data_IF_612620018898
#
_entry.id   IF_612620018898
#
_cell.length_a   1.000
_cell.length_b   1.000
_cell.length_c   1.000
_cell.angle_alpha   90.00
_cell.angle_beta   90.00
_cell.angle_gamma   90.00
#
_symmetry.space_group_name_H-M   'P 1'
#
loop_
_entity.id
_entity.type
_entity.pdbx_description
1 polymer ?
#
# COMPACT_ATOMS: atom_id res chain seq x y z
N UNK A 1 0.14 -6.41 15.89
CA UNK A 1 -0.43 -6.71 14.34
C UNK A 1 -0.73 -7.72 14.66
N UNK A 2 -1.72 -8.43 13.32
CA UNK A 2 -2.19 -9.63 13.21
C UNK A 2 -1.13 -10.84 12.78
N UNK A 3 -0.29 -10.00 11.45
CA UNK A 3 0.85 -11.04 11.15
C UNK A 3 1.79 -11.24 12.47
N UNK A 4 2.52 -10.39 13.33
CA UNK A 4 3.23 -10.95 14.11
C UNK A 4 2.42 -11.39 15.06
N UNK A 5 1.64 -11.60 15.52
CA UNK A 5 0.78 -12.47 16.27
C UNK A 5 0.75 -13.80 15.73
N UNK A 6 0.02 -13.85 14.57
CA UNK A 6 0.57 -15.18 13.86
C UNK A 6 1.88 -15.91 13.98
N UNK A 7 2.84 -15.44 13.52
CA UNK A 7 4.26 -15.38 13.86
C UNK A 7 4.84 -15.92 15.12
N UNK A 8 4.06 -15.39 16.21
CA UNK A 8 4.39 -16.01 17.71
C UNK A 8 3.39 -16.82 18.12
N UNK A 9 2.30 -17.18 17.22
CA UNK A 9 1.55 -18.37 17.80
C UNK A 9 1.83 -19.45 16.98
N UNK A 10 2.76 -19.23 15.86
CA UNK A 10 2.10 -20.80 14.53
C UNK A 10 4.36 -20.76 14.32
N UNK A 11 4.73 -22.35 14.30
CA UNK A 11 6.12 -22.25 13.95
C UNK A 11 5.97 -22.32 12.10
N UNK A 12 7.44 -21.62 12.26
CA UNK A 12 8.02 -21.79 10.58
C UNK A 12 8.26 -22.93 10.27
N UNK A 13 8.70 -24.19 10.65
CA UNK A 13 8.68 -25.24 10.80
C UNK A 13 7.54 -26.32 10.00
N UNK A 14 6.71 -25.42 10.46
CA UNK A 14 5.15 -26.71 10.01
C UNK A 14 3.83 -25.48 9.20
N UNK A 15 3.95 -24.29 9.33
CA UNK A 15 3.20 -23.19 9.12
C UNK A 15 3.85 -22.35 7.66
N UNK A 16 3.63 -22.31 6.64
CA UNK A 16 3.40 -21.63 5.78
C UNK A 16 2.03 -20.26 5.70
N UNK A 17 2.90 -19.45 6.41
CA UNK A 17 2.64 -17.45 5.68
C UNK A 17 2.68 -17.04 4.73
N UNK A 18 1.79 -16.80 4.19
CA UNK A 18 1.75 -15.74 2.96
C UNK A 18 1.15 -14.79 2.88
N UNK A 19 1.50 -13.42 2.45
CA UNK A 19 1.33 -11.74 2.91
C UNK A 19 1.08 -11.14 1.55
N UNK A 20 0.23 -10.94 0.99
CA UNK A 20 -0.23 -9.85 -0.40
C UNK A 20 -1.18 -9.43 0.24
N UNK A 21 -1.67 -8.50 -1.54
CA UNK A 21 -2.70 -7.95 -1.77
C UNK A 21 -3.29 -8.23 -2.85
N UNK A 22 -4.85 -8.04 -2.84
CA UNK A 22 -5.19 -8.38 -4.00
C UNK A 22 -5.07 -7.20 -5.65
N UNK A 23 -4.96 -6.28 -4.70
CA UNK A 23 -4.42 -5.00 -5.80
C UNK A 23 -3.51 -4.11 -4.89
N UNK A 24 -3.27 -2.72 -5.43
CA UNK A 24 -2.79 -1.43 -4.96
C UNK A 24 -3.52 -0.42 -5.09
N UNK A 25 -2.96 0.79 -4.85
CA UNK A 25 -4.05 1.90 -4.80
C UNK A 25 -3.17 2.99 -5.52
N UNK A 26 -3.61 4.14 -5.97
CA UNK A 26 -2.91 5.56 -6.50
C UNK A 26 -2.20 6.24 -5.88
N UNK A 27 -1.28 6.09 -4.69
CA UNK A 27 -0.49 6.38 -3.84
C UNK A 27 0.37 6.58 -4.18
N UNK A 28 1.34 7.61 -3.28
CA UNK A 28 2.69 8.12 -3.67
C UNK A 28 3.24 8.25 -2.32
N UNK A 29 4.43 7.74 -1.92
CA UNK A 29 5.21 8.44 -0.85
C UNK A 29 6.32 9.31 -1.80
N UNK A 30 6.46 10.42 -1.83
CA UNK A 30 7.21 11.56 -2.01
C UNK A 30 8.25 12.48 -1.22
N UNK A 31 8.35 13.63 -1.91
CA UNK A 31 9.23 14.60 -2.10
C UNK A 31 10.71 13.94 -1.03
N UNK A 32 11.54 14.62 -0.31
CA UNK A 32 12.60 14.69 0.33
C UNK A 32 12.39 14.76 1.82
N UNK A 33 11.71 13.94 2.30
CA UNK A 33 11.58 14.29 3.76
C UNK A 33 12.69 14.00 4.51
N UNK A 34 12.64 14.65 5.92
CA UNK A 34 14.15 13.77 6.57
C UNK A 34 13.74 12.59 7.49
N UNK A 35 14.82 11.80 7.11
CA UNK A 35 14.54 10.41 8.07
C UNK A 35 14.04 10.78 9.91
N UNK A 36 13.17 9.90 9.84
CA UNK A 36 12.27 9.71 10.98
C UNK A 36 11.18 10.75 11.27
N UNK A 37 11.43 11.34 10.14
CA UNK A 37 9.89 12.59 10.26
C UNK A 37 8.73 11.80 9.96
N UNK A 38 7.52 12.53 10.29
CA UNK A 38 6.40 12.11 10.44
C UNK A 38 5.85 11.74 8.84
N UNK A 39 5.22 10.42 8.63
CA UNK A 39 4.80 10.03 7.24
C UNK A 39 3.64 10.81 6.41
N UNK A 40 2.52 11.17 7.63
CA UNK A 40 1.67 12.41 7.23
C UNK A 40 2.47 13.91 7.19
N UNK A 41 3.85 14.20 7.64
CA UNK A 41 3.85 14.99 7.96
C UNK A 41 3.86 16.19 5.83
N UNK A 42 4.77 17.31 6.10
CA UNK A 42 5.28 17.74 5.25
C UNK A 42 6.53 17.94 4.50
N UNK A 43 6.37 17.21 2.77
CA UNK A 43 7.89 16.79 2.33
C UNK A 43 8.78 17.70 1.78
N UNK A 44 8.22 18.99 1.60
CA UNK A 44 8.73 20.04 0.98
C UNK A 44 8.10 21.14 0.56
N UNK A 45 8.44 22.12 0.00
CA UNK A 45 7.62 23.03 -1.24
C UNK A 45 7.54 22.91 -2.65
N UNK A 46 6.49 23.46 -2.94
CA UNK A 46 6.18 23.33 -4.23
C UNK A 46 6.79 24.65 -4.98
N UNK A 47 6.90 24.46 -6.34
CA UNK A 47 7.31 25.96 -7.01
C UNK A 47 6.37 27.65 -7.39
N UNK A 48 4.72 26.45 -6.53
CA UNK A 48 4.17 27.09 -6.07
C UNK A 48 3.74 28.10 -4.71
N UNK A 49 5.26 28.04 -4.07
CA UNK A 49 5.55 28.55 -2.45
C UNK A 49 4.39 27.83 -1.61
N UNK A 50 3.97 26.27 -2.07
CA UNK A 50 2.75 26.10 -0.92
C UNK A 50 3.84 25.05 -0.50
N UNK A 51 3.53 24.42 0.67
CA UNK A 51 3.80 22.97 1.58
C UNK A 51 3.26 21.88 0.40
N UNK A 52 3.44 20.86 0.67
CA UNK A 52 3.27 19.41 0.44
C UNK A 52 3.68 18.28 0.77
N UNK A 53 2.73 17.27 1.20
CA UNK A 53 2.95 16.76 1.87
C UNK A 53 3.54 15.13 1.26
N UNK A 54 4.17 14.17 2.21
CA UNK A 54 4.61 13.18 1.53
C UNK A 54 3.86 12.18 1.15
N UNK A 55 2.60 11.97 1.40
CA UNK A 55 1.51 10.98 0.82
C UNK A 55 1.24 11.80 -0.08
N UNK A 56 0.91 11.17 -1.24
CA UNK A 56 -0.50 11.80 -2.18
C UNK A 56 -1.22 10.78 -2.61
N UNK A 57 -2.01 11.30 -3.53
CA UNK A 57 -3.39 10.27 -4.61
C UNK A 57 -3.12 10.85 -5.54
N UNK A 58 -3.07 10.15 -7.00
CA UNK A 58 -3.23 10.37 -8.28
C UNK A 58 -4.84 11.27 -7.70
N UNK A 59 -5.91 10.87 -8.03
CA UNK A 59 -6.99 11.14 -7.54
C UNK A 59 -7.51 10.92 -6.52
N UNK A 60 -8.98 11.06 -6.05
CA UNK A 60 -10.16 11.07 -5.52
C UNK A 60 -10.73 12.05 -4.57
N UNK A 61 -11.12 11.98 -3.58
CA UNK A 61 -12.34 13.10 -3.02
C UNK A 61 -10.99 13.97 -2.47
N UNK A 62 -9.82 13.80 -1.92
CA UNK A 62 -8.87 15.05 -1.54
C UNK A 62 -8.71 16.16 -2.24
N UNK A 63 -8.99 15.80 -3.43
CA UNK A 63 -8.85 16.92 -4.44
C UNK A 63 -9.48 18.00 -3.96
N UNK A 64 -10.61 17.81 -3.38
CA UNK A 64 -11.98 18.64 -2.87
C UNK A 64 -11.42 19.94 -2.21
N UNK A 65 -10.34 18.85 -1.33
CA UNK A 65 -9.36 19.68 0.08
C UNK A 65 -8.63 20.68 0.04
N UNK A 66 -7.92 20.19 -1.19
CA UNK A 66 -6.71 20.43 -1.58
C UNK A 66 -6.92 21.34 -2.76
N UNK A 67 -7.65 21.44 -3.59
CA UNK A 67 -8.03 22.76 -4.47
C UNK A 67 -8.70 23.93 -4.29
N UNK A 68 -8.26 24.60 -4.41
CA UNK A 68 -9.68 25.96 -4.55
C UNK A 68 -9.73 26.14 -5.51
N UNK A 69 -11.71 25.53 -5.80
CA UNK A 69 -12.15 25.47 -7.02
C UNK A 69 -12.49 26.74 -7.83
N UNK A 70 -12.17 27.83 -6.94
CA UNK A 70 -12.86 29.19 -7.78
C UNK A 70 -11.08 29.53 -8.60
N UNK A 71 -10.27 29.98 -7.52
CA UNK A 71 -8.98 30.15 -8.10
C UNK A 71 -7.93 29.10 -8.88
N UNK A 72 -8.61 27.78 -8.72
CA UNK A 72 -8.04 26.69 -10.15
C UNK A 72 -6.64 26.51 -8.86
N UNK A 73 -6.00 26.83 -7.92
CA UNK A 73 -5.00 26.54 -7.40
C UNK A 73 -4.97 25.77 -6.06
N UNK A 74 -4.02 24.81 -5.57
CA UNK A 74 -3.48 24.31 -4.27
C UNK A 74 -3.59 25.18 -3.26
N UNK A 75 -4.52 24.80 -2.06
CA UNK A 75 -4.55 25.30 -1.18
C UNK A 75 -3.46 24.84 -0.10
N UNK A 76 -3.15 25.68 0.89
CA UNK A 76 -1.88 26.01 1.40
C UNK A 76 -2.06 24.85 2.93
N UNK A 77 -1.77 23.63 2.90
CA UNK A 77 -2.06 22.52 3.55
C UNK A 77 -1.60 23.11 5.19
N UNK A 78 -0.82 24.31 5.08
CA UNK A 78 0.16 25.01 6.80
C UNK A 78 -1.81 25.62 7.62
N UNK A 79 -2.97 25.89 6.48
CA UNK A 79 -3.96 25.68 7.30
C UNK A 79 -5.12 24.85 7.05
N UNK A 80 -4.33 23.52 7.22
CA UNK A 80 -5.54 22.65 7.37
C UNK A 80 -4.94 22.19 8.41
N UNK A 81 -6.52 21.03 9.13
CA UNK A 81 -6.08 20.78 10.23
C UNK A 81 -5.77 19.27 10.03
N UNK A 82 -4.55 18.72 9.99
CA UNK A 82 -4.19 17.02 9.48
C UNK A 82 -4.17 16.43 10.92
N UNK A 83 -4.98 16.77 11.58
CA UNK A 83 -4.90 15.66 12.77
C UNK A 83 -6.07 14.66 12.52
N UNK A 84 -7.03 15.32 12.02
CA UNK A 84 -8.38 14.90 12.26
C UNK A 84 -8.38 13.78 11.51
N UNK A 85 -9.17 12.43 11.82
CA UNK A 85 -8.92 10.91 11.59
C UNK A 85 -9.41 11.16 9.90
N UNK A 86 -10.54 11.88 9.71
CA UNK A 86 -10.87 11.67 8.60
C UNK A 86 -10.04 12.68 7.64
N UNK A 87 -8.98 13.42 7.60
CA UNK A 87 -8.02 13.85 7.03
C UNK A 87 -8.04 13.50 5.26
N UNK A 88 -8.41 13.78 4.72
CA UNK A 88 -8.40 13.29 2.87
C UNK A 88 -6.82 13.95 2.93
N UNK A 89 -5.92 12.71 2.50
CA UNK A 89 -4.07 13.20 1.69
C UNK A 89 -4.34 13.95 -0.09
N UNK A 90 -3.69 14.61 -0.32
CA UNK A 90 -3.88 15.39 -1.72
C UNK A 90 -4.46 14.64 -2.45
N UNK A 91 -4.82 14.87 -3.53
CA UNK A 91 -5.51 14.28 -4.71
C UNK A 91 -4.90 15.17 -5.89
N UNK A 92 -5.01 14.99 -7.28
CA UNK A 92 -4.93 15.55 -8.37
C UNK A 92 -5.95 15.17 -8.96
N UNK A 93 -6.58 14.53 -9.21
CA UNK A 93 -8.22 14.20 -10.16
C UNK A 93 -9.03 14.69 -9.51
N UNK A 94 -10.15 14.96 -9.25
CA UNK A 94 -11.61 14.81 -8.62
C UNK A 94 -12.33 13.71 -8.80
N UNK A 95 -12.22 12.62 -7.95
CA UNK A 95 -13.04 11.68 -8.23
C UNK A 95 -13.99 11.47 -6.58
N UNK A 96 -14.75 10.93 -6.62
CA UNK A 96 -16.15 9.85 -5.62
C UNK A 96 -15.30 9.25 -4.51
N UNK A 97 -14.26 8.51 -5.28
CA UNK A 97 -13.71 7.52 -4.49
C UNK A 97 -12.10 7.32 -5.16
N UNK A 98 -11.21 7.39 -4.95
CA UNK A 98 -9.94 6.73 -4.68
C UNK A 98 -10.08 5.62 -5.62
N UNK A 99 -9.02 5.61 -7.10
CA UNK A 99 -9.05 4.22 -7.78
C UNK A 99 -7.94 2.89 -7.39
N UNK A 100 -8.23 1.95 -7.24
CA UNK A 100 -6.88 1.17 -7.69
C UNK A 100 -5.74 1.48 -8.66
N UNK A 101 -4.83 1.00 -8.13
CA UNK A 101 -3.73 0.92 -9.22
C UNK A 101 -3.24 -0.91 -9.59
N UNK A 102 -2.90 -0.44 -10.46
CA UNK A 102 -2.55 -1.16 -11.74
C UNK A 102 -1.13 -2.06 -11.62
N UNK A 103 -0.26 -1.55 -10.69
CA UNK A 103 1.77 -1.80 -10.43
C UNK A 103 1.41 -3.43 -9.42
N UNK A 104 2.57 -3.91 -9.93
CA UNK A 104 2.81 -5.20 -9.36
C UNK A 104 2.81 -5.03 -7.67
N UNK A 105 2.42 -5.74 -6.98
CA UNK A 105 2.36 -5.84 -5.42
C UNK A 105 2.92 -6.98 -5.01
N UNK A 106 3.60 -7.13 -3.41
CA UNK A 106 5.05 -7.93 -3.26
C UNK A 106 3.89 -9.18 -2.74
N UNK A 107 4.05 -9.83 -2.49
CA UNK A 107 4.03 -11.33 -1.88
C UNK A 107 5.49 -11.82 -1.23
N UNK A 108 5.14 -11.92 0.38
CA UNK A 108 5.88 -12.64 1.10
C UNK A 108 5.63 -13.87 1.58
N UNK A 109 6.60 -14.56 2.32
CA UNK A 109 6.27 -15.55 2.20
C UNK A 109 7.49 -15.98 3.54
N UNK A 110 7.05 -17.08 4.49
CA UNK A 110 7.64 -17.89 5.46
C UNK A 110 7.11 -18.93 5.73
N UNK A 111 8.17 -20.01 5.87
CA UNK A 111 7.79 -21.39 6.52
C UNK A 111 7.81 -21.96 5.59
N UNK A 112 7.79 -23.35 5.42
CA UNK A 112 7.31 -25.01 4.53
C UNK A 112 7.10 -24.22 2.82
N UNK A 113 8.12 -24.65 2.06
CA UNK A 113 8.13 -24.04 0.80
C UNK A 113 7.65 -22.36 0.28
N UNK A 114 8.38 -21.83 1.50
CA UNK A 114 8.56 -20.26 1.22
C UNK A 114 9.25 -19.93 -0.09
N UNK A 115 9.79 -21.16 -0.43
CA UNK A 115 11.24 -20.26 -1.19
C UNK A 115 10.34 -20.85 -3.00
N UNK A 116 9.18 -21.13 -3.33
CA UNK A 116 8.85 -21.05 -4.03
C UNK A 116 8.29 -19.63 -4.31
N UNK A 117 7.92 -18.56 -3.67
CA UNK A 117 7.14 -17.38 -3.86
C UNK A 117 8.90 -16.47 -4.46
N UNK A 118 9.17 -16.81 -5.19
CA UNK A 118 10.10 -15.59 -5.63
C UNK A 118 10.26 -15.16 -7.55
N UNK A 119 10.69 -14.33 -7.78
CA UNK A 119 10.63 -13.65 -8.87
C UNK A 119 9.15 -13.05 -9.14
N UNK A 120 8.66 -12.72 -10.37
CA UNK A 120 7.64 -12.55 -10.82
C UNK A 120 6.93 -13.40 -11.30
N UNK A 121 5.29 -12.93 -11.01
CA UNK A 121 4.28 -14.51 -11.27
C UNK A 121 2.94 -13.48 -11.43
N UNK A 122 2.07 -14.18 -11.86
CA UNK A 122 0.66 -13.90 -11.90
C UNK A 122 -0.18 -14.41 -10.51
N UNK A 123 -0.76 -13.59 -10.07
CA UNK A 123 -1.51 -13.92 -8.79
C UNK A 123 -2.35 -14.66 -8.74
N UNK A 124 -2.98 -15.51 -9.89
CA UNK A 124 -3.70 -16.57 -9.32
C UNK A 124 -2.74 -18.09 -9.07
N UNK A 125 -1.41 -17.73 -9.34
CA UNK A 125 -0.39 -18.86 -9.16
C UNK A 125 -0.36 -19.01 -7.42
N UNK A 126 -0.62 -17.66 -6.49
CA UNK A 126 -0.43 -18.30 -4.73
C UNK A 126 -1.35 -19.41 -4.32
N UNK A 127 -2.13 -19.44 -5.08
CA UNK A 127 -3.01 -20.52 -4.34
C UNK A 127 -2.83 -21.77 -4.76
N UNK A 128 -2.37 -21.94 -5.86
CA UNK A 128 -1.66 -23.01 -6.12
C UNK A 128 -0.23 -23.62 -5.48
N UNK A 129 1.09 -22.43 -5.38
CA UNK A 129 1.77 -22.85 -4.83
C UNK A 129 1.49 -22.77 -2.80
N UNK A 130 0.61 -22.61 -2.45
CA UNK A 130 0.07 -23.06 -1.38
C UNK A 130 -0.86 -24.33 -0.98
N UNK A 131 -1.56 -24.74 -1.98
CA UNK A 131 -2.08 -26.01 -2.19
C UNK A 131 -1.18 -26.93 -2.08
N UNK A 132 -0.10 -26.82 -3.35
CA UNK A 132 1.12 -27.77 -3.62
C UNK A 132 2.21 -27.82 -2.22
N UNK A 133 2.37 -26.47 -1.56
CA UNK A 133 2.87 -26.87 -0.22
C UNK A 133 2.34 -27.39 1.19
N UNK A 134 1.11 -27.53 0.89
CA UNK A 134 0.17 -28.10 2.15
C UNK A 134 -0.31 -29.61 1.46
N UNK A 135 0.04 -30.08 0.32
CA UNK A 135 -0.72 -31.23 -0.27
C UNK A 135 -2.09 -31.49 -0.44
N UNK A 136 -2.96 -30.08 -0.77
CA UNK A 136 -3.94 -29.81 -0.92
C UNK A 136 -4.58 -29.85 -2.09
N UNK A 137 -5.65 -30.32 -2.68
CA UNK A 137 -6.26 -29.96 -3.98
C UNK A 137 -5.90 -31.24 -5.08
N UNK A 138 -6.52 -30.90 -5.88
CA UNK A 138 -6.20 -31.99 -7.38
C UNK A 138 -4.97 -31.37 -8.25
N UNK A 139 -4.40 -30.03 -8.04
CA UNK A 139 -3.16 -30.33 -8.82
C UNK A 139 -1.86 -31.17 -8.45
N UNK A 140 -0.60 -30.54 -8.41
CA UNK A 140 0.60 -31.39 -8.32
C UNK A 140 1.07 -30.45 -7.12
N UNK A 141 1.75 -31.74 -5.68
CA UNK A 141 1.94 -31.69 -4.51
C UNK A 141 3.44 -32.21 -4.35
N UNK A 142 3.70 -31.27 -2.83
CA UNK A 142 5.12 -31.53 -2.41
C UNK A 142 5.21 -33.15 -1.93
N UNK A 143 3.77 -33.37 -1.37
CA UNK A 143 4.15 -35.43 -0.78
C UNK A 143 3.78 -36.28 -1.60
N UNK A 144 3.80 -36.14 -3.14
CA UNK A 144 3.74 -37.22 -4.24
C UNK A 144 5.25 -37.61 -4.55
#
# INVERSE_FOLDING_TARGET
MAIEFARVKYSEEDTLIVVSSDHSHSVSYGGYANRGGDIFGVAGMGNDQLPYMTVSYANGLGYYDHVDAEKGTRRNISHLDTTKDDFRFPATVPLKSETHAGEDVAVYASGPWAHLFTGTYEQNTIPHMMAYAACIGGGLKACT
#
